data_IF_482938684149
#
_entry.id   IF_482938684149
#
_cell.length_a   1.000
_cell.length_b   1.000
_cell.length_c   1.000
_cell.angle_alpha   90.00
_cell.angle_beta   90.00
_cell.angle_gamma   90.00
#
_symmetry.space_group_name_H-M   'P 1'
#
loop_
_entity.id
_entity.type
_entity.pdbx_description
1 polymer ?
#
# COMPACT_ATOMS: atom_id res chain seq x y z
N UNK A 1 -15.11 3.55 -25.11
CA UNK A 1 -14.86 3.91 -23.37
C UNK A 1 -14.46 3.12 -22.28
N UNK A 2 -13.25 4.04 -22.26
CA UNK A 2 -12.56 3.60 -21.19
C UNK A 2 -13.05 3.48 -19.90
N UNK A 3 -13.19 2.26 -19.59
CA UNK A 3 -13.77 2.52 -17.88
C UNK A 3 -13.24 3.21 -16.94
N UNK A 4 -13.46 3.91 -16.31
CA UNK A 4 -12.62 4.90 -15.07
C UNK A 4 -12.73 3.30 -13.91
N UNK A 5 -11.54 2.84 -13.41
CA UNK A 5 -10.84 1.99 -12.94
C UNK A 5 -11.51 2.95 -11.65
N UNK A 6 -12.87 1.83 -11.07
CA UNK A 6 -13.46 2.39 -9.88
C UNK A 6 -12.87 1.79 -8.61
N UNK A 7 -12.00 2.94 -8.01
CA UNK A 7 -11.27 2.45 -6.89
C UNK A 7 -12.21 2.91 -5.66
N UNK A 8 -13.71 2.49 -5.63
CA UNK A 8 -13.87 2.89 -4.48
C UNK A 8 -14.02 1.73 -3.36
N UNK A 9 -12.74 1.91 -2.79
CA UNK A 9 -12.08 1.30 -1.90
C UNK A 9 -10.84 0.86 -1.33
N UNK A 10 -9.67 1.58 -2.31
CA UNK A 10 -8.50 1.86 -1.74
C UNK A 10 -8.39 3.44 -0.81
N UNK A 11 -8.02 2.57 0.47
CA UNK A 11 -7.11 3.96 1.08
C UNK A 11 -6.40 3.99 1.24
N UNK A 12 -5.82 5.53 0.63
CA UNK A 12 -4.32 5.51 0.42
C UNK A 12 -3.97 5.81 2.38
N UNK A 13 -2.53 5.30 2.83
CA UNK A 13 -1.97 5.49 4.24
C UNK A 13 -1.21 6.54 3.99
N UNK A 14 0.30 6.26 3.53
CA UNK A 14 1.32 7.04 3.01
C UNK A 14 2.18 6.57 2.79
N UNK A 15 3.45 6.79 2.56
CA UNK A 15 4.36 6.65 1.82
C UNK A 15 5.97 6.12 2.10
N UNK A 16 6.89 4.86 1.68
CA UNK A 16 8.09 4.61 1.70
C UNK A 16 8.87 5.30 1.33
N UNK A 17 9.84 6.27 1.67
CA UNK A 17 10.34 6.96 0.84
C UNK A 17 11.82 6.43 0.67
N UNK A 18 12.46 6.47 -0.76
CA UNK A 18 13.97 6.19 -1.05
C UNK A 18 14.12 4.85 -0.72
N UNK A 19 12.84 3.94 -0.47
CA UNK A 19 12.96 2.60 -0.07
C UNK A 19 12.86 1.63 -1.39
N UNK A 20 13.92 1.17 -1.62
CA UNK A 20 15.29 -0.03 -2.93
C UNK A 20 14.97 1.43 -3.12
N UNK A 21 15.15 2.28 -3.46
CA UNK A 21 16.15 3.64 -4.48
C UNK A 21 14.64 4.44 -5.25
N UNK A 22 13.20 4.11 -4.92
CA UNK A 22 12.01 4.71 -4.82
C UNK A 22 10.87 5.28 -3.79
N UNK A 23 10.28 5.44 -4.53
CA UNK A 23 8.80 6.18 -3.20
C UNK A 23 7.45 5.18 -3.49
N UNK A 24 7.32 4.35 -2.30
CA UNK A 24 6.25 4.05 -2.69
C UNK A 24 4.99 4.02 -1.96
N UNK A 25 3.68 4.41 -2.18
CA UNK A 25 2.67 4.82 -1.76
C UNK A 25 2.21 3.34 -1.03
N UNK A 26 1.81 3.35 0.22
CA UNK A 26 0.91 2.20 0.82
C UNK A 26 -0.31 2.55 1.07
N UNK A 27 -1.24 1.90 0.23
CA UNK A 27 -3.16 1.88 0.19
C UNK A 27 -3.22 0.68 0.52
N UNK A 28 -4.27 0.52 0.92
CA UNK A 28 -5.79 -1.00 1.51
C UNK A 28 -6.52 -0.82 0.44
N UNK A 29 -6.87 -2.14 0.36
CA UNK A 29 -8.33 -2.84 -0.46
C UNK A 29 -8.97 -2.92 0.62
N UNK A 30 -10.12 -2.32 0.84
CA UNK A 30 -11.61 -2.79 1.72
C UNK A 30 -12.32 -3.65 1.44
N UNK A 31 -12.23 -4.17 -0.09
CA UNK A 31 -12.96 -5.00 -0.48
C UNK A 31 -12.19 -6.48 -0.16
N UNK A 32 -11.52 -6.52 -0.45
CA UNK A 32 -10.44 -8.08 0.02
C UNK A 32 -9.55 -7.98 1.36
N UNK A 33 -9.27 -6.97 1.75
CA UNK A 33 -8.60 -6.92 2.97
C UNK A 33 -6.86 -6.48 2.72
N UNK A 34 -6.69 -6.17 1.48
CA UNK A 34 -5.03 -6.52 1.32
C UNK A 34 -4.36 -5.16 1.27
N UNK A 35 -2.76 -5.24 1.47
CA UNK A 35 -2.31 -4.02 1.92
C UNK A 35 -1.34 -3.98 0.81
N UNK A 36 -0.86 -3.18 0.14
CA UNK A 36 -0.12 -3.02 -0.49
C UNK A 36 1.07 -1.69 -1.08
N UNK A 37 1.86 -1.93 -1.35
CA UNK A 37 2.80 -1.21 -2.13
C UNK A 37 2.93 -0.77 -3.59
N UNK A 38 2.69 0.23 -3.65
CA UNK A 38 2.91 0.51 -5.37
C UNK A 38 4.27 1.76 -5.79
N UNK A 39 4.77 1.22 -6.39
CA UNK A 39 6.10 1.87 -6.46
C UNK A 39 5.82 3.02 -7.77
N UNK A 40 6.83 4.19 -7.48
CA UNK A 40 6.84 5.42 -8.48
C UNK A 40 6.90 5.40 -9.57
N UNK A 41 8.05 4.79 -9.55
CA UNK A 41 9.10 5.01 -10.85
C UNK A 41 8.57 3.91 -11.60
N UNK A 42 9.09 2.60 -10.87
CA UNK A 42 8.44 1.15 -12.28
C UNK A 42 7.31 0.85 -12.38
N UNK A 43 5.91 1.44 -11.57
CA UNK A 43 4.82 0.77 -11.87
C UNK A 43 4.51 -0.27 -11.22
N UNK A 44 5.20 -0.75 -10.27
CA UNK A 44 5.10 -2.17 -9.36
C UNK A 44 4.17 -1.69 -8.65
N UNK A 45 4.05 -3.13 -8.37
CA UNK A 45 2.74 -3.05 -7.38
C UNK A 45 3.06 -4.30 -6.55
N UNK A 46 2.90 -4.85 -4.73
CA UNK A 46 3.67 -5.46 -4.15
C UNK A 46 2.51 -5.71 -3.14
N UNK A 47 2.02 -6.52 -3.11
CA UNK A 47 1.18 -7.47 -1.70
C UNK A 47 1.67 -7.36 -0.74
N UNK A 48 1.86 -6.28 0.55
CA UNK A 48 2.78 -6.87 1.66
C UNK A 48 2.22 -7.08 3.12
N UNK A 49 0.69 -7.72 2.69
CA UNK A 49 -0.08 -7.77 3.98
C UNK A 49 -1.65 -7.89 3.60
N UNK A 50 -2.09 -8.39 4.89
CA UNK A 50 -3.90 -8.25 4.75
C UNK A 50 -4.34 -7.31 6.13
N UNK A 51 -5.67 -7.46 6.17
CA UNK A 51 -5.85 -6.47 7.56
C UNK A 51 -7.74 -6.59 7.08
N UNK A 52 -8.30 -7.22 8.24
CA UNK A 52 -9.39 -7.38 8.39
C UNK A 52 -10.46 -5.72 8.29
N UNK A 53 -9.75 -4.68 8.82
CA UNK A 53 -10.27 -3.19 8.95
C UNK A 53 -9.29 -2.62 8.78
N UNK A 54 -10.42 -1.59 8.49
CA UNK A 54 -9.62 -0.05 8.22
C UNK A 54 -8.02 0.42 9.23
N UNK A 55 -8.57 0.12 10.47
CA UNK A 55 -7.85 0.47 11.78
C UNK A 55 -6.26 -0.95 12.00
N UNK A 56 -7.00 -1.34 11.48
CA UNK A 56 -5.42 -2.69 11.31
C UNK A 56 -4.97 -2.52 10.21
N UNK A 57 -5.34 -2.00 9.35
CA UNK A 57 -4.84 -1.31 7.93
C UNK A 57 -3.90 -0.54 8.24
N UNK A 58 -4.35 0.70 8.82
CA UNK A 58 -3.50 1.68 9.30
C UNK A 58 -2.39 1.32 10.16
N UNK A 59 -2.37 0.39 11.19
CA UNK A 59 -1.87 0.13 12.30
C UNK A 59 -0.55 -0.25 11.03
N UNK A 60 -0.50 -1.29 10.69
CA UNK A 60 0.25 -2.41 9.65
C UNK A 60 1.01 -1.18 8.82
N UNK A 61 -0.20 0.08 8.00
CA UNK A 61 1.29 0.62 7.73
C UNK A 61 1.68 1.93 8.12
N UNK A 62 1.49 2.06 9.21
CA UNK A 62 2.21 2.91 10.13
C UNK A 62 3.19 2.40 10.80
N UNK A 63 3.12 1.01 11.15
CA UNK A 63 4.93 -0.15 11.09
C UNK A 63 5.26 -0.11 9.73
N UNK A 64 5.04 -0.02 8.57
CA UNK A 64 5.76 0.26 7.50
C UNK A 64 6.94 1.10 7.64
N UNK A 65 6.15 2.56 7.47
CA UNK A 65 6.65 3.50 7.63
C UNK A 65 7.69 4.15 8.38
N UNK A 66 7.62 3.48 9.77
CA UNK A 66 8.34 3.33 10.84
C UNK A 66 9.74 2.58 10.72
N UNK A 67 9.43 1.42 9.99
CA UNK A 67 10.14 0.03 9.69
C UNK A 67 10.13 -0.53 8.45
N UNK A 68 10.79 0.64 7.24
CA UNK A 68 10.57 -0.05 5.94
C UNK A 68 11.58 -1.27 5.38
N UNK A 69 12.36 -1.70 6.06
CA UNK A 69 13.23 -2.65 6.18
C UNK A 69 12.65 -3.93 6.70
N UNK A 70 11.56 -4.05 7.10
CA UNK A 70 10.65 -5.45 7.95
C UNK A 70 9.73 -5.32 6.37
N UNK A 71 9.59 -4.41 5.08
CA UNK A 71 9.00 -5.05 4.29
C UNK A 71 9.85 -5.93 3.51
N UNK A 72 8.82 -7.05 3.73
CA UNK A 72 9.19 -8.85 2.70
C UNK A 72 8.93 -8.54 0.95
N UNK A 73 9.56 -8.54 0.14
CA UNK A 73 9.03 -8.18 -1.44
C UNK A 73 9.64 -9.67 -2.10
#
# INVERSE_FOLDING_TARGET
MKSSADYSGFFPFGWLRGFQGDNWQIFWNKETGDLFLKATLEDTLVKVGEASDWMEAKKKADFLMENPDSVTM
#
